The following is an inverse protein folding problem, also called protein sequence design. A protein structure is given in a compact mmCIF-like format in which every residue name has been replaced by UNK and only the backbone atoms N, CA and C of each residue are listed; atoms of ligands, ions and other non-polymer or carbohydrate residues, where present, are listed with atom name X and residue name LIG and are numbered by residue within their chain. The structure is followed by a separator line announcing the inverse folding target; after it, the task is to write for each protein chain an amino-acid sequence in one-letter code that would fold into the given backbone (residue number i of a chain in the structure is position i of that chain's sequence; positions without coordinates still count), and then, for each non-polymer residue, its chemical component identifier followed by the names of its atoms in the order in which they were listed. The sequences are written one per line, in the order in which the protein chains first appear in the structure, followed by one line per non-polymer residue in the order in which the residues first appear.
data_IF_473803253895
#
_entry.id   IF_473803253895
#
_cell.length_a   1.000
_cell.length_b   1.000
_cell.length_c   1.000
_cell.angle_alpha   90.00
_cell.angle_beta   90.00
_cell.angle_gamma   90.00
#
_symmetry.space_group_name_H-M   'P 1'
#
loop_
_entity.id
_entity.type
_entity.pdbx_description
1 polymer ?
#
# COMPACT_ATOMS: atom_id res chain seq x y z
N UNK A 1 -28.07 -0.50 -2.47
CA UNK A 1 -28.43 -1.87 -3.07
C UNK A 1 -27.87 -2.78 -1.98
N UNK A 2 -28.71 -3.79 -0.98
CA UNK A 2 -27.78 -4.92 -0.55
C UNK A 2 -27.83 -5.70 -1.22
N UNK A 3 -26.23 -6.12 -1.22
CA UNK A 3 -25.95 -7.44 -1.68
C UNK A 3 -25.44 -8.23 -1.16
N UNK A 4 -25.91 -9.71 -0.87
CA UNK A 4 -24.94 -10.94 0.28
C UNK A 4 -24.32 -11.93 -0.89
N UNK A 5 -23.14 -12.18 0.20
CA UNK A 5 -22.28 -13.01 -0.43
C UNK A 5 -22.38 -14.05 0.54
N UNK A 6 -21.98 -15.80 -0.27
CA UNK A 6 -22.56 -16.73 0.70
C UNK A 6 -20.84 -16.85 1.31
N UNK A 7 -20.50 -16.39 2.44
CA UNK A 7 -19.17 -16.95 3.11
C UNK A 7 -19.00 -17.97 3.74
N UNK A 8 -18.19 -18.50 4.09
CA UNK A 8 -17.93 -20.04 4.99
C UNK A 8 -17.67 -19.63 6.24
N UNK A 9 -18.31 -20.29 7.40
CA UNK A 9 -18.42 -19.72 8.77
C UNK A 9 -17.50 -20.63 9.54
N UNK A 10 -17.26 -21.94 8.91
CA UNK A 10 -17.04 -23.23 9.33
C UNK A 10 -16.04 -24.14 8.61
N UNK A 11 -14.72 -24.56 8.81
CA UNK A 11 -13.87 -25.51 7.43
C UNK A 11 -13.98 -26.47 8.60
N UNK A 12 -13.72 -27.99 7.25
CA UNK A 12 -13.23 -29.15 8.21
C UNK A 12 -11.65 -29.11 8.07
N UNK A 13 -11.44 -29.77 9.19
CA UNK A 13 -10.00 -30.15 8.67
C UNK A 13 -9.18 -30.52 7.33
N UNK A 14 -9.81 -30.95 6.53
CA UNK A 14 -9.66 -31.11 4.99
C UNK A 14 -9.55 -29.30 4.34
N UNK A 15 -10.20 -28.43 5.19
CA UNK A 15 -10.37 -27.29 4.17
C UNK A 15 -11.46 -27.01 3.59
N UNK A 16 -12.08 -28.23 4.06
CA UNK A 16 -13.83 -28.30 3.19
C UNK A 16 -14.77 -27.42 4.18
N UNK A 17 -15.11 -26.33 3.61
CA UNK A 17 -16.50 -25.95 4.00
C UNK A 17 -17.59 -26.78 4.32
N UNK A 18 -17.81 -26.86 5.66
CA UNK A 18 -18.66 -27.36 6.19
C UNK A 18 -20.63 -26.77 6.38
N UNK A 19 -19.79 -25.42 7.01
CA UNK A 19 -21.11 -24.42 7.41
C UNK A 19 -20.78 -23.08 6.70
N UNK A 20 -21.78 -22.49 5.80
CA UNK A 20 -22.21 -21.54 5.21
C UNK A 20 -23.55 -20.40 5.61
N UNK A 21 -22.95 -19.16 5.39
CA UNK A 21 -24.24 -18.25 5.98
C UNK A 21 -23.92 -17.23 5.44
N UNK A 22 -25.45 -16.47 4.96
CA UNK A 22 -25.04 -15.48 3.89
C UNK A 22 -25.02 -14.26 4.61
N UNK A 23 -24.17 -13.91 4.29
CA UNK A 23 -23.70 -12.14 5.01
C UNK A 23 -23.69 -10.86 4.07
N UNK A 24 -24.37 -9.83 4.54
CA UNK A 24 -24.02 -8.75 3.64
C UNK A 24 -23.19 -8.17 3.53
N UNK A 25 -22.89 -7.72 2.27
CA UNK A 25 -21.33 -7.18 1.47
C UNK A 25 -21.78 -6.28 1.12
N UNK A 26 -20.68 -5.22 0.98
CA UNK A 26 -20.57 -3.96 0.14
C UNK A 26 -19.69 -4.39 -1.24
N UNK A 27 -20.39 -4.61 -1.86
CA UNK A 27 -19.20 -4.51 -3.57
C UNK A 27 -18.93 -3.00 -3.52
N UNK A 28 -17.58 -3.12 -3.67
CA UNK A 28 -16.93 -1.64 -3.89
C UNK A 28 -16.67 -2.22 -5.47
N UNK A 29 -17.29 -0.86 -6.02
CA UNK A 29 -17.20 -0.69 -7.55
C UNK A 29 -15.54 -0.41 -8.04
N UNK A 30 -14.79 -1.48 -9.22
CA UNK A 30 -14.11 -1.70 -9.88
C UNK A 30 -13.26 -0.33 -10.17
N UNK A 31 -13.89 0.53 -9.85
CA UNK A 31 -13.06 2.19 -10.62
C UNK A 31 -12.67 3.10 -8.59
N UNK A 32 -13.42 2.15 -8.05
CA UNK A 32 -12.54 2.79 -6.54
C UNK A 32 -11.82 1.66 -5.81
N UNK A 33 -11.35 0.43 -6.62
CA UNK A 33 -10.36 -0.70 -6.10
C UNK A 33 -9.10 0.14 -5.33
N UNK A 34 -8.54 1.27 -6.24
CA UNK A 34 -6.96 2.18 -5.38
C UNK A 34 -7.58 2.68 -4.49
N UNK A 35 -8.73 3.30 -4.10
CA UNK A 35 -9.07 4.07 -3.12
C UNK A 35 -9.36 3.15 -1.89
N UNK A 36 -10.39 1.93 -2.35
CA UNK A 36 -10.36 1.20 -1.01
C UNK A 36 -8.96 0.61 -0.89
N UNK A 37 -8.31 0.29 -0.99
CA UNK A 37 -6.80 -0.14 -0.85
C UNK A 37 -6.30 0.37 -0.28
N UNK A 38 -6.03 2.03 -0.36
CA UNK A 38 -5.89 2.97 0.48
C UNK A 38 -6.54 3.10 2.12
N UNK A 39 -7.91 2.59 1.96
CA UNK A 39 -8.59 3.24 2.96
C UNK A 39 -8.56 2.09 4.20
N UNK A 40 -8.23 1.01 3.86
CA UNK A 40 -8.05 -0.79 4.00
C UNK A 40 -6.94 -0.66 4.28
N UNK A 41 -5.57 0.38 4.23
CA UNK A 41 -4.10 -0.02 4.88
C UNK A 41 -4.12 1.24 5.40
N UNK A 42 -5.30 2.01 6.13
CA UNK A 42 -4.98 3.25 6.62
C UNK A 42 -4.40 4.40 6.26
N UNK A 43 -4.67 4.86 5.18
CA UNK A 43 -4.34 5.58 4.13
C UNK A 43 -2.79 5.61 3.39
N UNK A 44 -2.28 5.01 3.63
CA UNK A 44 -0.72 4.24 3.68
C UNK A 44 -0.30 3.67 2.05
N UNK A 45 0.04 4.59 1.22
CA UNK A 45 0.49 3.98 -0.19
C UNK A 45 1.77 3.67 -0.23
N UNK A 46 2.40 2.77 -0.41
CA UNK A 46 3.70 1.69 -0.34
C UNK A 46 4.35 2.66 -1.57
N UNK A 47 3.84 3.10 -2.74
CA UNK A 47 4.22 3.93 -4.00
C UNK A 47 4.43 5.24 -3.55
N UNK A 48 3.57 5.59 -2.82
CA UNK A 48 4.03 6.92 -2.33
C UNK A 48 5.12 7.42 -1.38
N UNK A 49 5.23 6.46 -0.19
CA UNK A 49 6.22 6.07 0.48
C UNK A 49 7.14 6.33 -0.05
N UNK A 50 7.99 5.38 -1.64
CA UNK A 50 8.75 4.92 -2.08
C UNK A 50 9.10 6.17 -3.04
N UNK A 51 7.71 6.89 -3.70
CA UNK A 51 8.18 8.07 -4.62
C UNK A 51 9.15 9.15 -3.45
N UNK A 52 8.15 9.33 -2.16
CA UNK A 52 8.84 10.51 -0.88
C UNK A 52 10.07 10.19 -0.77
N UNK A 53 10.31 8.87 -0.09
CA UNK A 53 11.64 8.98 0.34
C UNK A 53 12.73 8.78 -0.71
N UNK A 54 12.50 8.06 -1.85
CA UNK A 54 13.43 8.04 -3.09
C UNK A 54 13.85 9.65 -3.33
N UNK A 55 12.77 10.53 -3.58
CA UNK A 55 13.38 12.20 -3.57
C UNK A 55 13.68 12.17 -2.64
N UNK A 56 13.81 12.02 -1.43
CA UNK A 56 14.62 12.90 -0.13
C UNK A 56 15.72 12.62 -0.25
N UNK A 57 16.32 11.05 -0.52
CA UNK A 57 17.30 10.44 -0.51
C UNK A 57 18.26 10.89 -1.83
N UNK A 58 17.55 11.25 -2.69
CA UNK A 58 18.58 11.64 -3.96
C UNK A 58 18.51 13.20 -3.80
N UNK A 59 17.91 13.75 -3.33
CA UNK A 59 18.39 14.89 -3.07
C UNK A 59 19.20 15.88 -2.08
N UNK A 60 19.14 14.40 -0.77
CA UNK A 60 20.62 14.14 -0.54
C UNK A 60 21.86 13.75 -0.51
N UNK A 61 21.86 12.92 -1.15
CA UNK A 61 22.95 12.46 -1.93
C UNK A 61 23.37 13.43 -2.62
N UNK A 62 22.74 14.19 -3.48
CA UNK A 62 23.22 15.34 -4.65
C UNK A 62 24.03 16.88 -3.92
N UNK A 63 23.30 16.95 -2.67
CA UNK A 63 23.46 17.86 -1.73
C UNK A 63 25.13 17.74 -1.22
N UNK A 64 25.12 16.52 -0.39
CA UNK A 64 26.34 16.14 -0.02
C UNK A 64 27.82 15.99 -1.25
N UNK A 65 27.29 15.49 -2.58
CA UNK A 65 28.02 15.42 -3.52
C UNK A 65 28.70 16.96 -4.33
N UNK A 66 27.50 17.79 -4.01
CA UNK A 66 27.88 19.29 -4.12
C UNK A 66 29.06 19.44 -2.98
N UNK A 67 28.52 19.34 -1.87
CA UNK A 67 28.94 19.40 -0.71
C UNK A 67 30.77 19.40 -0.63
N UNK A 68 30.54 17.92 -1.03
CA UNK A 68 32.25 17.35 -1.39
C UNK A 68 33.03 18.38 -2.32
N UNK A 69 32.44 18.64 -3.73
CA UNK A 69 32.90 18.93 -4.33
C UNK A 69 33.62 20.40 -4.49
N UNK A 70 32.82 20.81 -4.04
CA UNK A 70 33.23 22.21 -3.26
C UNK A 70 34.14 22.05 -2.00
N UNK A 71 34.33 21.56 -1.18
CA UNK A 71 35.21 21.27 -0.38
C UNK A 71 37.04 20.96 -0.92
N UNK A 72 36.57 19.68 -1.91
CA UNK A 72 37.64 19.52 -2.72
C UNK A 72 38.33 20.74 -3.69
N UNK A 73 37.67 21.51 -4.20
CA UNK A 73 37.76 22.48 -5.23
C UNK A 73 39.10 23.43 -4.10
N UNK A 74 37.98 23.94 -3.10
CA UNK A 74 38.40 25.03 -2.03
C UNK A 74 40.01 24.39 -1.84
N UNK A 75 40.64 23.28 -1.64
CA UNK A 75 41.67 22.24 -1.21
C UNK A 75 42.98 22.40 -2.27
N UNK A 76 42.38 22.56 -3.21
CA UNK A 76 43.70 22.85 -4.61
C UNK A 76 44.16 24.27 -5.11
#
# INVERSE_FOLDING_TARGET
MNQYALVCTELDTGGACISQQWQQVYLIPAESGTAAELFLTGGFSAEAMGIGFGGAMTLFVAGLGIGFALKALRRI
#
